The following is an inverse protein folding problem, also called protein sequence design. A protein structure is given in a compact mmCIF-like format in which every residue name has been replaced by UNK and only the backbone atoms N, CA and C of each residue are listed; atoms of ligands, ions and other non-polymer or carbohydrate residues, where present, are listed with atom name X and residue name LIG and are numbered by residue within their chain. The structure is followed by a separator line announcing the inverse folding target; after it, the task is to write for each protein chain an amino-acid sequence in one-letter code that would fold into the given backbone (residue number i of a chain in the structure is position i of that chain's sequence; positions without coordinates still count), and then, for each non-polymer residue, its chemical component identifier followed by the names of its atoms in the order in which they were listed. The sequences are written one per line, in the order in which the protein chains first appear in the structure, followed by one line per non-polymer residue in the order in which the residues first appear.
data_IF_966562087377
#
_entry.id   IF_966562087377
#
_cell.length_a   1.000
_cell.length_b   1.000
_cell.length_c   1.000
_cell.angle_alpha   90.00
_cell.angle_beta   90.00
_cell.angle_gamma   90.00
#
_symmetry.space_group_name_H-M   'P 1'
#
loop_
_entity.id
_entity.type
_entity.pdbx_description
1 polymer ?
#
# COMPACT_ATOMS: atom_id res chain seq x y z
N UNK A 1 16.74 4.43 4.62
CA UNK A 1 17.90 3.86 3.49
C UNK A 1 17.59 4.91 2.34
N UNK A 2 18.48 5.04 1.42
CA UNK A 2 18.52 5.42 0.09
C UNK A 2 19.40 4.62 -0.60
N UNK A 3 19.06 3.24 -0.87
CA UNK A 3 19.42 2.67 -1.76
C UNK A 3 18.81 2.45 -2.84
N UNK A 4 19.03 3.37 -4.31
CA UNK A 4 18.85 3.19 -5.78
C UNK A 4 19.57 2.33 -6.37
N UNK A 5 19.37 0.95 -6.13
CA UNK A 5 19.51 -0.05 -7.19
C UNK A 5 18.68 -0.31 -8.26
N UNK A 6 18.90 -0.77 -9.34
CA UNK A 6 17.85 -0.93 -10.87
C UNK A 6 18.46 -1.92 -11.53
N UNK A 7 17.90 -2.98 -12.22
CA UNK A 7 18.43 -3.63 -13.21
C UNK A 7 17.42 -4.34 -14.01
N UNK A 8 18.22 -3.79 -15.65
CA UNK A 8 17.81 -4.10 -16.60
C UNK A 8 17.21 -5.57 -17.15
N UNK A 9 15.86 -5.97 -17.24
CA UNK A 9 15.15 -7.50 -17.86
C UNK A 9 15.52 -7.66 -19.22
N UNK A 10 15.85 -8.68 -19.51
CA UNK A 10 16.36 -9.08 -21.27
C UNK A 10 15.15 -10.49 -21.43
N UNK A 11 13.77 -10.08 -21.37
CA UNK A 11 13.14 -11.47 -21.50
C UNK A 11 12.85 -11.78 -23.41
N UNK A 12 12.75 -12.91 -23.96
CA UNK A 12 12.22 -13.14 -24.94
C UNK A 12 11.08 -13.50 -24.94
N UNK A 13 9.95 -12.58 -25.18
CA UNK A 13 8.51 -12.46 -24.67
C UNK A 13 7.82 -13.14 -26.18
N UNK A 14 6.80 -14.10 -25.86
CA UNK A 14 5.55 -14.38 -26.72
C UNK A 14 4.63 -13.25 -26.10
N UNK A 15 4.14 -12.17 -26.56
CA UNK A 15 3.40 -11.41 -25.76
C UNK A 15 1.82 -11.65 -26.08
N UNK A 16 0.91 -11.48 -24.53
CA UNK A 16 -0.47 -11.81 -25.13
C UNK A 16 -1.11 -10.75 -23.85
N UNK A 17 -1.81 -9.91 -24.73
CA UNK A 17 -2.36 -8.58 -24.05
C UNK A 17 -3.34 -8.73 -23.16
N UNK A 18 -3.72 -8.49 -22.04
CA UNK A 18 -4.87 -8.56 -21.08
C UNK A 18 -5.03 -7.82 -19.71
N UNK A 19 -6.05 -6.95 -19.67
CA UNK A 19 -5.96 -5.54 -19.04
C UNK A 19 -6.86 -6.03 -17.64
N UNK A 20 -6.39 -5.57 -16.05
CA UNK A 20 -7.57 -5.54 -15.37
C UNK A 20 -6.60 -4.90 -13.96
N UNK A 21 -7.42 -3.77 -13.68
CA UNK A 21 -7.21 -2.89 -12.82
C UNK A 21 -7.92 -3.56 -11.38
N UNK A 22 -7.28 -3.27 -9.94
CA UNK A 22 -7.94 -3.26 -8.57
C UNK A 22 -7.09 -2.73 -7.42
N UNK A 23 -7.64 -1.79 -6.40
CA UNK A 23 -7.96 -0.79 -5.55
C UNK A 23 -7.40 -1.67 -4.46
N UNK A 24 -6.46 -0.68 -3.12
CA UNK A 24 -5.74 -0.67 -2.24
C UNK A 24 -7.08 -1.36 -1.09
N UNK A 25 -6.73 -1.86 0.26
CA UNK A 25 -6.89 -2.21 1.47
C UNK A 25 -5.83 -1.37 3.22
N UNK A 26 -6.88 -0.38 3.54
CA UNK A 26 -6.03 -0.02 4.79
C UNK A 26 -6.20 -0.87 5.91
N UNK A 27 -5.37 -0.76 7.15
CA UNK A 27 -6.13 -0.89 8.61
C UNK A 27 -5.19 -0.57 9.66
N UNK A 28 -4.29 0.92 9.85
CA UNK A 28 -4.30 1.24 11.26
C UNK A 28 -3.69 0.90 12.46
N UNK A 29 -2.70 1.11 12.78
CA UNK A 29 -2.47 1.69 14.14
C UNK A 29 -0.71 0.99 14.62
N UNK A 30 0.41 1.76 15.12
CA UNK A 30 0.24 2.89 16.54
C UNK A 30 1.53 3.82 16.29
N UNK A 31 1.52 5.19 16.67
CA UNK A 31 2.45 6.28 17.03
C UNK A 31 3.22 5.75 18.04
N UNK A 32 4.30 5.93 18.12
CA UNK A 32 5.76 5.77 19.51
C UNK A 32 5.43 6.69 19.85
N UNK A 33 5.15 7.19 21.41
CA UNK A 33 4.83 8.16 22.74
C UNK A 33 6.37 8.61 23.17
N UNK A 34 6.64 9.82 22.46
CA UNK A 34 7.29 10.46 23.38
C UNK A 34 7.29 11.29 24.36
N UNK A 35 6.22 10.96 25.11
CA UNK A 35 5.30 11.77 26.51
C UNK A 35 5.65 10.75 27.95
N UNK A 36 6.23 9.98 27.45
CA UNK A 36 6.57 8.96 28.78
C UNK A 36 7.63 9.86 29.31
N UNK A 37 7.81 10.82 30.16
CA UNK A 37 8.75 11.20 31.22
C UNK A 37 9.13 10.09 31.96
N UNK A 38 10.29 9.23 31.49
CA UNK A 38 11.22 9.00 32.58
C UNK A 38 12.18 9.81 32.97
N UNK A 39 11.75 10.57 34.67
CA UNK A 39 12.86 11.85 34.43
C UNK A 39 14.52 11.29 34.45
N UNK A 40 15.31 12.11 34.29
CA UNK A 40 16.81 12.04 34.01
C UNK A 40 17.30 11.96 35.41
N UNK A 41 17.03 10.58 35.49
CA UNK A 41 17.79 9.18 36.63
C UNK A 41 18.08 8.47 36.73
N UNK A 42 18.42 7.65 35.27
CA UNK A 42 18.52 6.23 34.65
C UNK A 42 20.36 6.99 33.99
N UNK A 43 20.25 8.01 33.41
CA UNK A 43 21.29 8.93 32.07
C UNK A 43 22.44 9.18 33.02
N UNK A 44 22.27 8.97 34.63
CA UNK A 44 23.54 9.47 35.56
C UNK A 44 24.21 8.41 36.30
N UNK A 45 23.53 7.22 36.12
CA UNK A 45 23.78 5.87 37.31
C UNK A 45 25.31 5.76 36.46
N UNK A 46 26.79 5.73 36.68
CA UNK A 46 27.76 5.58 36.25
C UNK A 46 27.98 3.78 35.95
N UNK A 47 27.20 3.34 35.41
CA UNK A 47 27.16 1.77 35.13
C UNK A 47 28.48 1.69 33.93
N UNK A 48 29.41 1.16 33.76
CA UNK A 48 30.62 0.60 32.56
C UNK A 48 29.54 0.10 31.51
N UNK A 49 29.55 0.68 30.23
CA UNK A 49 29.41 0.07 29.24
C UNK A 49 30.34 -0.90 28.35
N UNK A 50 30.30 -2.19 28.92
CA UNK A 50 31.30 -2.90 28.41
C UNK A 50 30.70 -3.01 26.73
N UNK A 51 31.93 -3.02 25.96
CA UNK A 51 32.30 -3.38 24.27
C UNK A 51 30.69 -3.53 23.65
N UNK A 52 30.88 -2.72 22.54
CA UNK A 52 29.01 -2.62 21.38
C UNK A 52 28.85 -1.58 21.54
N UNK A 53 27.52 -1.53 20.95
CA UNK A 53 27.21 -0.48 20.09
C UNK A 53 26.62 0.66 20.65
N UNK A 54 26.18 1.61 20.85
CA UNK A 54 25.54 2.08 21.52
C UNK A 54 24.66 3.70 20.52
N UNK A 55 23.15 3.77 20.99
CA UNK A 55 22.73 5.08 20.12
C UNK A 55 22.97 6.02 21.60
N UNK A 56 23.35 7.63 21.06
CA UNK A 56 23.76 8.81 21.62
C UNK A 56 22.75 9.75 21.34
N UNK A 57 21.87 10.20 22.04
CA UNK A 57 20.97 11.57 21.97
C UNK A 57 21.94 12.46 22.93
N UNK A 58 22.07 13.89 21.77
CA UNK A 58 23.26 14.36 22.57
C UNK A 58 21.61 15.82 22.74
N UNK A 59 21.75 16.73 23.72
CA UNK A 59 21.17 18.18 24.37
C UNK A 59 21.36 19.19 23.53
N UNK A 60 22.42 19.33 22.04
CA UNK A 60 22.45 20.09 21.21
C UNK A 60 23.43 19.88 20.36
N UNK A 61 23.54 20.47 19.19
CA UNK A 61 24.02 20.16 18.10
C UNK A 61 25.50 19.50 18.14
N UNK A 62 25.58 17.99 18.07
CA UNK A 62 26.99 17.28 17.92
C UNK A 62 28.03 18.49 17.36
N UNK A 63 29.27 18.92 18.15
CA UNK A 63 29.87 19.86 17.68
C UNK A 63 31.60 18.89 16.86
N UNK A 64 32.35 19.61 15.73
CA UNK A 64 33.42 18.44 15.80
C UNK A 64 34.06 18.10 16.69
N UNK A 65 34.32 19.41 18.06
CA UNK A 65 34.92 18.83 19.05
C UNK A 65 34.30 17.93 20.29
N UNK A 66 33.52 17.31 20.06
CA UNK A 66 32.79 16.53 20.66
C UNK A 66 32.82 14.78 19.91
N UNK A 67 33.10 15.42 18.72
CA UNK A 67 33.16 14.04 17.70
C UNK A 67 34.70 13.52 17.92
N UNK A 68 35.68 14.35 18.21
CA UNK A 68 37.31 14.30 18.19
C UNK A 68 37.66 14.13 19.63
N UNK A 69 36.41 14.39 21.11
CA UNK A 69 36.57 13.83 22.52
C UNK A 69 35.94 12.46 22.37
N UNK A 70 34.75 12.41 21.42
CA UNK A 70 34.36 10.58 21.89
C UNK A 70 35.65 9.65 21.16
N UNK A 71 36.32 10.39 19.86
CA UNK A 71 37.39 9.46 19.58
C UNK A 71 38.94 8.92 20.74
N UNK A 72 38.94 10.20 21.31
CA UNK A 72 40.14 10.55 22.23
C UNK A 72 39.52 9.33 23.49
N UNK A 73 38.34 9.43 23.75
CA UNK A 73 37.70 8.20 24.76
C UNK A 73 37.76 7.00 24.04
N UNK A 74 37.80 6.47 22.89
CA UNK A 74 37.93 5.38 22.41
C UNK A 74 36.57 4.78 22.14
N UNK A 75 35.59 5.55 21.82
CA UNK A 75 34.35 5.92 20.90
C UNK A 75 34.47 6.48 19.66
N UNK A 76 34.19 5.12 18.99
CA UNK A 76 34.04 5.09 17.25
C UNK A 76 32.76 5.55 17.12
N UNK A 77 32.76 6.74 16.59
CA UNK A 77 31.31 7.27 15.43
C UNK A 77 31.40 6.37 14.56
N UNK A 78 29.98 5.51 14.10
CA UNK A 78 29.82 4.61 12.43
C UNK A 78 28.68 5.47 12.29
N UNK A 79 28.14 6.28 12.84
CA UNK A 79 27.13 6.97 12.03
C UNK A 79 26.40 7.94 12.60
N UNK A 80 25.62 9.12 11.98
CA UNK A 80 24.95 10.48 12.69
C UNK A 80 23.18 9.57 12.67
N UNK A 81 22.49 10.20 13.47
CA UNK A 81 21.38 9.50 13.64
C UNK A 81 20.24 10.99 13.90
N UNK A 82 19.32 10.98 13.46
CA UNK A 82 18.74 12.42 13.86
C UNK A 82 18.73 12.78 14.68
N UNK A 83 18.02 14.46 14.94
CA UNK A 83 17.53 15.12 16.51
C UNK A 83 18.76 15.37 17.53
N UNK A 84 19.98 15.22 16.36
CA UNK A 84 21.40 15.31 17.45
C UNK A 84 21.69 13.53 17.88
N UNK A 85 21.12 12.91 17.41
CA UNK A 85 21.81 11.71 17.31
C UNK A 85 22.93 10.72 17.17
N UNK A 86 23.65 10.10 17.72
CA UNK A 86 25.05 9.57 17.09
C UNK A 86 25.08 7.76 17.35
N UNK A 87 24.71 7.02 16.54
CA UNK A 87 25.13 5.53 16.49
C UNK A 87 26.64 5.54 16.91
N UNK A 88 27.54 4.96 17.82
CA UNK A 88 28.71 4.39 18.19
C UNK A 88 29.02 3.16 18.48
N UNK A 89 30.24 2.81 18.33
CA UNK A 89 30.76 1.61 18.85
C UNK A 89 31.48 1.84 20.24
N UNK A 90 31.73 1.33 21.10
CA UNK A 90 32.53 1.28 22.64
C UNK A 90 33.60 -0.14 22.15
N UNK A 91 34.66 -0.21 22.25
CA UNK A 91 35.74 -1.65 22.58
C UNK A 91 35.89 -1.73 23.95
N UNK A 92 35.95 -0.85 24.60
CA UNK A 92 36.33 -0.90 26.39
C UNK A 92 34.88 -0.18 27.11
N UNK A 93 35.60 0.33 28.50
CA UNK A 93 34.81 0.57 29.70
C UNK A 93 34.88 2.36 28.93
N UNK A 94 33.65 3.20 28.83
CA UNK A 94 33.81 4.27 28.54
C UNK A 94 33.36 5.07 29.27
N UNK A 95 33.66 6.05 29.21
CA UNK A 95 32.61 6.96 30.43
C UNK A 95 31.72 8.36 29.56
N UNK A 96 30.98 8.60 29.51
CA UNK A 96 30.02 10.17 28.74
C UNK A 96 29.92 11.15 29.64
N UNK A 97 30.59 11.27 30.34
CA UNK A 97 30.06 12.74 31.56
C UNK A 97 30.72 13.72 30.44
N UNK A 98 30.39 14.86 30.80
CA UNK A 98 30.85 16.32 29.74
C UNK A 98 30.75 16.11 28.62
N UNK A 99 30.06 15.36 27.60
CA UNK A 99 29.96 14.98 26.04
C UNK A 99 28.75 15.76 26.06
N UNK A 100 27.67 16.01 26.46
CA UNK A 100 26.42 16.79 26.49
C UNK A 100 25.43 15.99 25.78
N UNK A 101 25.18 14.70 26.54
CA UNK A 101 25.07 13.28 26.15
C UNK A 101 23.79 13.55 26.95
N UNK A 102 22.39 13.48 26.20
CA UNK A 102 21.00 13.21 27.22
C UNK A 102 20.40 11.91 27.41
N UNK A 103 20.89 10.73 26.17
CA UNK A 103 20.85 9.53 26.34
C UNK A 103 21.44 8.90 25.89
N UNK A 104 21.82 7.38 26.49
CA UNK A 104 22.68 6.70 25.94
C UNK A 104 21.79 4.81 25.77
N UNK A 105 21.87 4.19 25.21
CA UNK A 105 21.19 2.80 25.09
C UNK A 105 22.16 2.13 24.50
N UNK A 106 22.23 0.79 24.57
CA UNK A 106 22.67 -0.24 23.71
C UNK A 106 21.68 -0.62 23.06
N UNK A 107 22.24 -0.16 21.54
CA UNK A 107 21.89 -1.22 20.70
C UNK A 107 22.30 -2.73 20.79
N UNK A 108 20.80 -3.41 20.62
CA UNK A 108 21.12 -4.96 21.15
C UNK A 108 21.51 -5.34 19.44
N UNK A 109 22.34 -6.38 19.16
CA UNK A 109 22.40 -7.26 17.87
C UNK A 109 21.34 -7.20 16.93
N UNK A 110 20.35 -7.21 17.16
CA UNK A 110 18.84 -7.45 16.59
C UNK A 110 17.92 -6.00 16.26
N UNK A 111 19.07 -4.98 16.41
CA UNK A 111 18.35 -3.35 15.93
C UNK A 111 19.50 -2.97 15.19
N UNK A 112 20.94 -4.19 14.54
CA UNK A 112 21.72 -3.65 13.42
C UNK A 112 20.95 -4.10 11.95
N UNK A 113 20.47 -2.44 11.75
CA UNK A 113 20.06 -2.92 10.32
C UNK A 113 20.75 -3.48 9.61
N UNK A 114 20.86 -4.48 8.96
CA UNK A 114 21.20 -5.36 7.44
C UNK A 114 21.77 -3.99 6.59
N UNK A 115 22.88 -3.87 6.51
CA UNK A 115 23.90 -2.99 4.89
C UNK A 115 23.50 -3.23 3.74
N UNK A 116 23.43 -2.10 3.26
CA UNK A 116 23.09 -1.86 2.05
C UNK A 116 23.52 -2.56 0.82
N UNK A 117 25.06 -3.29 0.99
CA UNK A 117 25.72 -4.35 0.44
C UNK A 117 25.19 -5.94 0.64
N UNK A 118 25.02 -5.92 1.77
CA UNK A 118 24.53 -7.47 1.64
C UNK A 118 23.17 -7.32 1.61
N UNK A 119 22.25 -6.60 1.83
CA UNK A 119 21.20 -6.54 1.32
C UNK A 119 21.08 -7.10 -0.76
N UNK A 120 21.77 -6.18 -0.83
CA UNK A 120 21.52 -6.07 -2.54
C UNK A 120 22.66 -7.42 -2.78
N UNK A 121 23.37 -8.26 -2.03
CA UNK A 121 23.89 -9.33 -2.35
C UNK A 121 22.69 -10.41 -2.26
N UNK A 122 22.08 -10.55 -1.03
CA UNK A 122 20.83 -11.28 -1.36
C UNK A 122 20.05 -11.07 -2.07
N UNK A 123 19.35 -9.75 -2.91
CA UNK A 123 18.13 -9.92 -3.89
C UNK A 123 19.23 -10.29 -5.29
N UNK A 124 20.41 -10.09 -5.22
CA UNK A 124 20.70 -10.75 -6.61
C UNK A 124 20.68 -12.43 -6.36
N UNK A 125 21.31 -12.71 -5.34
CA UNK A 125 20.77 -14.33 -5.30
C UNK A 125 19.39 -14.47 -5.43
N UNK A 126 18.47 -13.79 -4.96
CA UNK A 126 16.85 -14.47 -5.37
C UNK A 126 16.51 -14.28 -6.51
N UNK A 127 17.27 -13.27 -7.69
CA UNK A 127 17.46 -12.70 -8.99
C UNK A 127 17.88 -14.33 -9.68
N UNK A 128 19.51 -14.66 -9.09
CA UNK A 128 19.63 -15.71 -9.77
C UNK A 128 18.79 -17.10 -9.35
N UNK A 129 17.63 -17.62 -8.26
CA UNK A 129 17.16 -18.69 -8.41
C UNK A 129 16.31 -18.66 -9.53
N UNK A 130 15.42 -17.39 -9.39
CA UNK A 130 14.53 -17.15 -10.68
C UNK A 130 15.31 -17.45 -12.34
N UNK A 131 16.50 -16.71 -12.43
CA UNK A 131 16.78 -17.45 -13.44
C UNK A 131 17.78 -18.75 -13.78
N UNK A 132 17.70 -19.59 -13.10
CA UNK A 132 18.19 -21.02 -13.06
C UNK A 132 16.81 -21.85 -13.48
N UNK A 133 15.54 -21.08 -13.48
CA UNK A 133 14.35 -21.80 -14.11
C UNK A 133 14.00 -21.49 -15.41
N UNK A 134 13.91 -20.03 -15.41
CA UNK A 134 13.32 -19.34 -16.66
C UNK A 134 14.58 -18.69 -17.54
N UNK A 135 14.22 -18.30 -18.38
CA UNK A 135 15.04 -17.58 -19.72
C UNK A 135 15.43 -16.34 -19.68
N UNK A 136 15.80 -15.50 -18.13
CA UNK A 136 15.83 -14.29 -17.96
C UNK A 136 17.19 -13.78 -17.36
N UNK A 137 17.72 -12.83 -18.00
CA UNK A 137 18.90 -12.24 -17.36
C UNK A 137 18.78 -10.82 -16.62
N UNK A 138 19.01 -10.60 -15.68
CA UNK A 138 19.72 -9.07 -14.94
C UNK A 138 20.65 -8.84 -15.10
N UNK A 139 20.90 -7.39 -15.68
CA UNK A 139 21.98 -6.85 -15.46
C UNK A 139 21.61 -5.63 -14.98
N UNK A 140 22.60 -4.78 -13.94
CA UNK A 140 22.39 -3.81 -13.22
C UNK A 140 22.18 -2.66 -14.59
N UNK A 141 21.10 -1.89 -13.66
CA UNK A 141 20.42 -0.79 -14.65
C UNK A 141 21.15 0.61 -14.21
N UNK A 142 21.21 1.61 -14.60
CA UNK A 142 21.83 2.76 -14.79
C UNK A 142 21.16 3.70 -15.03
N UNK A 143 19.82 4.18 -15.34
CA UNK A 143 18.89 4.73 -15.35
C UNK A 143 17.39 4.70 -14.61
N UNK A 144 17.40 5.42 -13.49
CA UNK A 144 16.35 5.36 -12.39
C UNK A 144 14.98 5.64 -13.19
N UNK A 145 14.35 5.59 -14.62
CA UNK A 145 13.51 5.72 -15.07
C UNK A 145 13.14 4.58 -16.54
N UNK A 146 14.48 4.12 -16.82
CA UNK A 146 14.25 3.10 -18.07
C UNK A 146 13.18 2.11 -17.73
N UNK A 147 13.15 2.11 -19.01
CA UNK A 147 11.89 0.68 -19.36
C UNK A 147 12.86 -0.62 -19.36
N UNK A 148 11.54 -1.55 -19.17
CA UNK A 148 12.07 -2.82 -18.65
C UNK A 148 13.06 -3.06 -17.77
N UNK A 149 12.87 -2.28 -16.73
CA UNK A 149 13.58 -2.16 -15.54
C UNK A 149 13.19 -2.30 -14.10
N UNK A 150 13.69 -3.44 -13.41
CA UNK A 150 13.21 -3.32 -11.61
C UNK A 150 13.85 -2.49 -10.47
N UNK A 151 13.09 -1.95 -10.14
CA UNK A 151 13.92 -0.57 -9.02
C UNK A 151 13.51 -1.78 -7.88
N UNK A 152 14.53 -1.69 -7.26
CA UNK A 152 14.66 -1.87 -5.64
C UNK A 152 14.69 -0.65 -4.69
N UNK A 153 13.58 -0.59 -4.10
CA UNK A 153 13.54 0.68 -2.87
C UNK A 153 13.42 0.30 -1.78
N UNK A 154 14.43 0.41 -0.57
CA UNK A 154 13.96 0.42 0.90
C UNK A 154 12.91 1.73 1.41
N UNK A 155 12.28 1.71 1.80
CA UNK A 155 11.02 2.74 2.21
C UNK A 155 10.14 2.74 3.59
N UNK A 156 10.20 3.60 4.15
CA UNK A 156 9.51 3.94 5.40
C UNK A 156 8.14 4.59 5.45
N UNK A 157 6.48 3.94 5.44
CA UNK A 157 5.70 4.91 5.34
C UNK A 157 5.22 5.04 4.45
N UNK A 158 5.11 6.58 4.06
CA UNK A 158 4.92 6.84 2.73
C UNK A 158 5.99 7.28 1.56
N UNK A 159 6.17 6.52 0.51
CA UNK A 159 7.34 6.70 -0.09
C UNK A 159 6.84 7.20 -1.53
N UNK A 160 5.85 7.39 -2.00
CA UNK A 160 5.49 8.50 -3.69
C UNK A 160 4.87 7.46 -4.72
N UNK A 161 4.68 6.32 -4.12
CA UNK A 161 3.30 5.41 -5.05
C UNK A 161 2.20 5.11 -4.71
N UNK A 162 1.92 5.63 -3.34
CA UNK A 162 0.34 5.60 -2.98
C UNK A 162 0.21 4.49 -2.15
N UNK A 163 1.73 3.55 -1.98
CA UNK A 163 1.34 2.30 -1.11
C UNK A 163 2.04 2.64 -0.08
N UNK A 164 2.08 3.42 1.24
CA UNK A 164 2.81 3.59 2.28
C UNK A 164 3.22 2.19 3.16
N UNK A 165 3.76 1.99 3.63
CA UNK A 165 4.56 1.34 3.86
C UNK A 165 3.69 1.27 5.93
N UNK A 166 3.65 -0.09 6.78
CA UNK A 166 2.90 0.46 8.23
C UNK A 166 3.98 0.21 9.66
N UNK A 167 5.45 0.22 8.50
CA UNK A 167 6.21 0.37 10.15
C UNK A 167 7.03 -1.28 10.59
N UNK A 168 7.04 -1.63 11.34
CA UNK A 168 7.40 -2.69 12.00
C UNK A 168 6.83 -3.65 12.31
N UNK A 169 6.57 -5.19 11.52
CA UNK A 169 5.77 -5.96 11.24
C UNK A 169 4.47 -5.57 10.61
N UNK A 170 3.92 -6.46 9.98
CA UNK A 170 3.18 -6.51 9.17
C UNK A 170 3.22 -6.37 7.96
N UNK A 171 3.36 -5.50 7.02
CA UNK A 171 3.76 -5.51 5.15
C UNK A 171 5.24 -5.35 5.15
N UNK A 172 5.99 -6.48 5.13
CA UNK A 172 7.48 -6.58 4.83
C UNK A 172 8.15 -5.69 3.92
N UNK A 173 7.33 -6.27 2.38
CA UNK A 173 7.53 -4.89 0.73
C UNK A 173 5.99 -5.17 0.45
N UNK A 174 6.16 -4.57 -1.20
CA UNK A 174 5.44 -4.70 -2.28
C UNK A 174 6.15 -4.68 -3.59
N UNK A 175 5.26 -5.52 -4.53
CA UNK A 175 5.94 -5.39 -5.82
C UNK A 175 4.88 -5.23 -7.07
N UNK A 176 5.33 -4.10 -7.80
CA UNK A 176 3.92 -3.95 -9.12
C UNK A 176 4.22 -5.38 -10.35
N UNK A 177 3.20 -5.69 -10.90
CA UNK A 177 3.06 -6.48 -11.90
C UNK A 177 4.23 -6.12 -12.95
N UNK A 178 4.62 -7.18 -14.00
CA UNK A 178 4.80 -6.42 -15.23
C UNK A 178 3.80 -6.27 -16.29
N UNK A 179 4.25 -5.04 -16.78
CA UNK A 179 3.15 -4.06 -17.81
C UNK A 179 2.75 -5.00 -18.74
N UNK A 180 1.20 -4.87 -19.18
CA UNK A 180 0.17 -4.73 -18.25
C UNK A 180 -0.02 -5.13 -16.68
N UNK A 181 -0.89 -5.09 -15.79
CA UNK A 181 -1.18 -3.39 -15.91
C UNK A 181 -0.78 -2.40 -15.37
N UNK A 182 0.99 -2.08 -14.46
CA UNK A 182 1.59 -1.58 -13.99
C UNK A 182 2.14 -0.85 -15.29
N UNK A 183 1.94 0.73 -15.56
CA UNK A 183 2.81 0.86 -16.70
C UNK A 183 4.54 1.50 -16.47
N UNK A 184 5.28 1.10 -17.28
CA UNK A 184 6.67 1.68 -17.37
C UNK A 184 6.66 3.04 -16.81
N UNK A 185 7.63 3.23 -16.28
CA UNK A 185 8.42 2.78 -15.45
C UNK A 185 8.34 1.92 -14.34
N UNK A 186 7.58 1.36 -14.06
CA UNK A 186 6.91 1.21 -12.38
C UNK A 186 6.61 -0.13 -12.35
N UNK A 187 6.88 -0.88 -13.69
CA UNK A 187 6.17 -2.37 -14.16
C UNK A 187 6.93 -3.09 -13.26
N UNK A 188 7.25 -3.96 -12.79
CA UNK A 188 7.81 -4.89 -11.89
C UNK A 188 8.88 -4.78 -10.98
N UNK A 189 8.97 -3.05 -9.96
CA UNK A 189 9.20 -2.27 -9.17
C UNK A 189 8.80 -3.01 -7.72
N UNK A 190 9.80 -2.99 -7.12
CA UNK A 190 9.73 -3.94 -5.34
C UNK A 190 10.09 -2.80 -4.53
N UNK A 191 9.30 -2.64 -3.70
CA UNK A 191 9.73 -1.62 -2.28
C UNK A 191 9.70 -2.71 -0.96
N UNK A 192 10.61 -2.21 -0.27
CA UNK A 192 10.75 -3.21 1.00
C UNK A 192 10.42 -2.19 2.57
N UNK A 193 9.73 -2.34 3.37
CA UNK A 193 9.56 -1.60 4.34
C UNK A 193 10.69 -1.77 5.19
N UNK A 194 11.88 -0.37 5.30
CA UNK A 194 13.08 0.02 5.89
C UNK A 194 12.77 -0.43 7.11
N UNK A 195 11.16 -0.05 7.94
CA UNK A 195 11.30 -0.06 9.53
C UNK A 195 11.11 -1.90 9.50
N UNK A 196 11.33 -2.48 9.27
CA UNK A 196 11.43 -4.23 9.46
C UNK A 196 12.55 -3.97 9.62
N UNK A 197 12.65 -5.52 10.66
CA UNK A 197 14.40 -5.58 11.44
C UNK A 197 15.13 -7.35 10.35
N UNK A 198 15.35 -6.37 9.38
CA UNK A 198 16.21 -7.32 8.11
C UNK A 198 17.09 -8.28 8.80
N UNK A 199 17.05 -9.44 8.34
CA UNK A 199 18.30 -10.46 8.61
C UNK A 199 18.98 -11.05 7.54
N UNK A 200 19.71 -11.47 7.25
CA UNK A 200 20.19 -13.19 6.27
C UNK A 200 20.21 -14.05 6.99
N UNK A 201 19.51 -15.18 6.76
CA UNK A 201 19.51 -16.55 7.27
C UNK A 201 18.72 -16.63 8.73
N UNK A 202 18.00 -15.49 9.30
CA UNK A 202 17.15 -15.81 10.36
C UNK A 202 15.69 -14.69 10.23
N UNK A 203 14.61 -14.95 11.11
CA UNK A 203 13.75 -14.10 11.06
C UNK A 203 13.25 -13.39 9.96
N UNK A 204 13.08 -12.13 9.67
CA UNK A 204 12.93 -11.30 8.81
C UNK A 204 13.95 -11.25 7.65
N UNK A 205 14.10 -12.45 6.70
CA UNK A 205 15.35 -12.66 5.64
C UNK A 205 14.77 -11.91 4.43
N UNK A 206 15.91 -11.40 3.98
CA UNK A 206 16.00 -9.97 2.57
C UNK A 206 15.36 -11.13 1.66
N UNK A 207 16.27 -12.21 1.76
CA UNK A 207 16.21 -13.14 0.19
C UNK A 207 15.20 -14.14 0.36
N UNK A 208 14.31 -14.19 1.10
CA UNK A 208 13.14 -14.81 1.14
C UNK A 208 12.09 -13.88 0.75
N UNK A 209 11.80 -12.91 1.54
CA UNK A 209 10.89 -11.85 0.97
C UNK A 209 11.40 -10.99 -0.54
N UNK A 210 12.70 -11.19 -0.83
CA UNK A 210 12.49 -10.96 -2.22
C UNK A 210 12.67 -11.63 -3.33
N UNK A 211 12.46 -13.15 -2.88
CA UNK A 211 12.49 -14.08 -3.94
C UNK A 211 10.61 -14.19 -4.01
N UNK A 212 9.77 -13.89 -3.10
CA UNK A 212 8.54 -14.00 -3.55
C UNK A 212 8.22 -12.74 -3.83
N UNK A 213 8.41 -11.34 -4.04
CA UNK A 213 8.22 -10.15 -4.47
C UNK A 213 9.02 -10.21 -6.41
N UNK A 214 10.19 -11.45 -6.32
CA UNK A 214 10.12 -11.24 -7.61
C UNK A 214 9.48 -12.23 -8.44
N UNK A 215 9.02 -12.94 -7.78
CA UNK A 215 7.70 -13.67 -8.67
C UNK A 215 6.16 -12.91 -8.89
N UNK A 216 6.00 -12.14 -7.90
CA UNK A 216 5.04 -10.79 -8.65
C UNK A 216 5.83 -10.10 -9.97
N UNK A 217 7.30 -9.78 -9.71
CA UNK A 217 7.68 -9.26 -10.74
C UNK A 217 7.90 -9.89 -11.65
N UNK A 218 7.76 -11.09 -12.10
CA UNK A 218 7.39 -12.15 -13.40
C UNK A 218 5.97 -12.48 -13.10
N UNK A 219 5.09 -11.93 -12.74
CA UNK A 219 3.68 -12.21 -13.03
C UNK A 219 2.99 -13.41 -12.29
N UNK A 220 3.92 -13.88 -11.35
CA UNK A 220 3.18 -14.97 -10.58
C UNK A 220 1.80 -13.96 -9.69
N UNK A 221 1.14 -15.04 -9.04
CA UNK A 221 -0.31 -14.57 -8.27
C UNK A 221 0.40 -15.14 -6.99
N UNK A 222 -0.07 -15.52 -5.62
CA UNK A 222 -0.07 -15.90 -4.45
C UNK A 222 -0.35 -17.68 -4.75
N UNK A 223 0.17 -18.08 -4.23
CA UNK A 223 -0.20 -19.91 -3.97
C UNK A 223 -0.66 -20.28 -2.56
N UNK A 224 -1.91 -21.16 -2.71
CA UNK A 224 -1.75 -21.31 -1.50
C UNK A 224 -1.24 -22.92 -1.09
N UNK A 225 -0.33 -22.35 -0.87
CA UNK A 225 0.50 -23.93 -0.71
C UNK A 225 1.76 -23.28 0.66
N UNK A 226 2.02 -23.87 2.20
CA UNK A 226 2.67 -23.01 3.25
C UNK A 226 4.16 -23.15 2.61
N UNK A 227 4.51 -24.27 1.86
CA UNK A 227 5.97 -24.63 0.76
C UNK A 227 6.54 -23.85 -0.40
N UNK A 228 5.35 -23.12 -0.91
CA UNK A 228 5.44 -22.41 -1.83
C UNK A 228 6.22 -21.24 -1.30
N UNK A 229 7.37 -20.43 -2.36
CA UNK A 229 7.76 -19.36 -2.19
C UNK A 229 6.37 -18.34 -2.34
N UNK A 230 5.39 -18.33 -3.21
CA UNK A 230 4.23 -17.01 -3.31
C UNK A 230 3.53 -17.22 -2.13
N UNK A 231 3.39 -17.99 -1.37
CA UNK A 231 2.53 -18.34 -0.05
C UNK A 231 2.60 -16.47 0.45
N UNK A 232 1.33 -15.80 0.61
CA UNK A 232 1.39 -14.55 0.91
C UNK A 232 1.91 -14.58 2.58
N UNK A 233 1.93 -15.06 3.83
CA UNK A 233 2.13 -15.39 4.94
C UNK A 233 3.74 -15.77 4.83
N UNK A 234 4.54 -14.62 5.49
CA UNK A 234 6.05 -15.19 5.84
C UNK A 234 6.37 -16.03 6.04
N UNK A 235 6.82 -16.84 5.03
CA UNK A 235 7.95 -17.83 5.70
C UNK A 235 9.39 -17.82 5.70
N UNK A 236 10.05 -18.18 6.09
CA UNK A 236 11.75 -18.05 6.05
C UNK A 236 11.57 -19.42 4.44
N UNK A 237 12.35 -19.05 3.27
CA UNK A 237 12.37 -19.94 2.47
C UNK A 237 13.99 -19.72 1.72
N UNK A 238 14.58 -21.07 1.37
CA UNK A 238 15.83 -20.96 0.57
C UNK A 238 15.93 -21.07 -0.60
N UNK A 239 14.89 -21.66 -1.17
CA UNK A 239 15.10 -22.05 -2.98
C UNK A 239 14.02 -22.44 -3.44
N UNK A 240 13.47 -21.62 -4.08
CA UNK A 240 11.94 -22.23 -4.97
C UNK A 240 11.39 -24.00 -4.90
N UNK A 241 10.38 -23.76 -4.67
CA UNK A 241 9.50 -25.06 -4.61
C UNK A 241 9.49 -25.95 -6.01
N UNK A 242 8.59 -26.97 -6.20
CA UNK A 242 8.34 -27.03 -7.33
C UNK A 242 6.70 -26.41 -7.99
N UNK A 243 6.09 -25.88 -6.92
CA UNK A 243 4.71 -25.15 -7.28
C UNK A 243 5.35 -24.18 -7.94
N UNK A 244 6.78 -23.47 -7.40
CA UNK A 244 7.12 -21.79 -8.00
C UNK A 244 7.58 -22.04 -9.62
N UNK A 245 8.13 -22.68 -9.84
CA UNK A 245 9.22 -23.88 -11.14
C UNK A 245 8.12 -23.67 -12.06
N UNK A 246 6.73 -24.67 -11.54
CA UNK A 246 6.34 -25.04 -12.69
C UNK A 246 5.45 -23.87 -13.23
N UNK A 247 4.25 -22.91 -11.80
CA UNK A 247 4.06 -21.39 -12.35
C UNK A 247 4.85 -20.99 -13.16
N UNK A 248 5.94 -20.18 -13.06
CA UNK A 248 6.81 -19.32 -13.58
C UNK A 248 6.91 -20.01 -15.31
N UNK A 249 7.37 -21.32 -15.32
CA UNK A 249 7.37 -21.89 -16.72
C UNK A 249 6.12 -21.90 -17.37
N UNK A 250 4.68 -21.81 -16.81
CA UNK A 250 3.90 -21.62 -17.78
C UNK A 250 4.03 -20.28 -18.18
N UNK A 251 4.74 -18.97 -17.53
CA UNK A 251 5.12 -17.59 -18.27
C UNK A 251 5.91 -17.37 -19.22
N UNK A 252 7.23 -17.99 -18.83
CA UNK A 252 8.53 -17.87 -19.95
C UNK A 252 9.03 -19.09 -20.13
N UNK A 253 10.00 -18.94 -21.12
CA UNK A 253 10.39 -20.22 -22.02
C UNK A 253 11.64 -21.04 -20.42
N UNK A 254 11.67 -22.11 -20.58
CA UNK A 254 12.67 -23.03 -19.48
C UNK A 254 14.34 -22.22 -20.14
N UNK A 255 15.00 -22.28 -18.83
CA UNK A 255 16.43 -21.89 -19.26
C UNK A 255 17.27 -23.12 -19.73
N UNK A 256 17.52 -23.71 -20.68
CA UNK A 256 18.37 -24.50 -21.15
C UNK A 256 18.53 -25.87 -21.09
N UNK A 257 18.33 -26.71 -20.52
CA UNK A 257 18.75 -27.95 -19.78
C UNK A 257 17.83 -29.19 -20.16
N UNK A 258 16.38 -29.50 -19.85
CA UNK A 258 15.80 -30.65 -20.54
C UNK A 258 14.25 -29.78 -20.48
N UNK A 259 13.74 -30.76 -21.71
CA UNK A 259 12.46 -29.91 -22.33
C UNK A 259 11.14 -30.85 -21.70
N UNK A 260 10.11 -30.21 -21.18
CA UNK A 260 9.12 -30.64 -21.05
C UNK A 260 8.07 -30.06 -22.30
N UNK A 261 8.14 -31.47 -23.58
CA UNK A 261 7.55 -31.50 -24.48
C UNK A 261 5.72 -31.38 -24.40
N UNK A 262 5.33 -30.25 -24.98
CA UNK A 262 4.02 -29.86 -25.11
C UNK A 262 3.64 -31.10 -26.22
N UNK A 263 2.65 -32.23 -26.01
CA UNK A 263 2.05 -32.98 -27.07
C UNK A 263 0.47 -32.45 -27.69
N UNK A 264 0.26 -32.21 -28.48
CA UNK A 264 -0.94 -31.93 -29.13
C UNK A 264 -0.88 -30.27 -29.57
N UNK A 265 -1.03 -30.03 -30.71
CA UNK A 265 -1.53 -28.75 -30.93
C UNK A 265 -3.00 -28.01 -30.48
N UNK A 266 -3.19 -27.89 -29.42
CA UNK A 266 -4.30 -26.59 -29.15
C UNK A 266 -4.06 -25.66 -29.42
N UNK A 267 -5.21 -25.00 -30.09
CA UNK A 267 -5.00 -23.26 -30.21
C UNK A 267 -4.26 -22.69 -29.09
N UNK A 268 -3.83 -21.21 -28.84
CA UNK A 268 -3.09 -20.76 -27.93
C UNK A 268 -4.02 -20.74 -26.53
N UNK A 269 -3.71 -21.55 -25.64
CA UNK A 269 -4.48 -21.46 -24.39
C UNK A 269 -4.07 -20.57 -23.68
N UNK A 270 -5.51 -20.02 -23.65
CA UNK A 270 -5.70 -18.37 -23.03
C UNK A 270 -5.23 -18.56 -21.41
N UNK A 271 -4.57 -17.97 -20.58
CA UNK A 271 -4.16 -18.24 -18.95
C UNK A 271 -6.04 -18.17 -18.40
N UNK A 272 -5.75 -19.46 -17.00
CA UNK A 272 -6.86 -19.01 -16.22
C UNK A 272 -7.00 -17.81 -15.80
N UNK A 273 -7.98 -16.95 -15.86
CA UNK A 273 -8.56 -15.84 -15.33
C UNK A 273 -9.85 -16.29 -14.42
N UNK A 274 -9.76 -15.34 -12.98
CA UNK A 274 -11.00 -15.23 -12.46
C UNK A 274 -10.53 -13.72 -11.88
N UNK A 275 -12.10 -13.17 -11.86
CA UNK A 275 -13.00 -12.29 -11.68
C UNK A 275 -13.87 -12.14 -10.81
N UNK A 276 -13.40 -11.91 -9.29
CA UNK A 276 -14.55 -11.60 -8.53
C UNK A 276 -15.40 -10.05 -8.73
N UNK A 277 -16.71 -9.72 -8.37
CA UNK A 277 -17.32 -8.79 -8.35
C UNK A 277 -17.34 -8.41 -7.11
N UNK A 278 -16.58 -7.52 -5.93
CA UNK A 278 -16.25 -7.54 -4.75
C UNK A 278 -17.86 -6.81 -4.03
N UNK A 279 -18.53 -7.76 -3.31
CA UNK A 279 -19.52 -6.63 -2.57
C UNK A 279 -19.01 -5.56 -1.65
N UNK A 280 -19.93 -5.16 -1.08
CA UNK A 280 -19.63 -4.29 -0.28
C UNK A 280 -18.51 -4.51 1.19
N UNK A 281 -17.77 -3.59 1.19
CA UNK A 281 -16.57 -4.45 2.77
C UNK A 281 -17.66 -4.57 3.59
N UNK A 282 -18.35 -3.84 3.98
CA UNK A 282 -19.22 -3.65 5.31
C UNK A 282 -20.96 -4.68 5.00
N UNK A 283 -21.65 -5.05 5.76
CA UNK A 283 -22.47 -5.68 5.57
C UNK A 283 -23.33 -5.56 6.87
N UNK A 284 -24.79 -5.68 6.95
CA UNK A 284 -25.02 -6.11 8.39
C UNK A 284 -25.91 -7.92 7.88
N UNK A 285 -26.07 -8.14 6.69
CA UNK A 285 -26.66 -9.05 6.19
C UNK A 285 -25.91 -10.52 7.20
N UNK A 286 -26.67 -11.93 7.44
CA UNK A 286 -25.99 -12.87 7.60
C UNK A 286 -25.65 -13.42 6.27
N UNK A 287 -25.66 -13.50 5.43
CA UNK A 287 -25.59 -13.99 3.96
C UNK A 287 -24.92 -12.45 2.97
N UNK A 288 -24.29 -12.89 1.66
CA UNK A 288 -23.83 -12.27 0.60
C UNK A 288 -24.57 -12.96 -0.55
N UNK A 289 -24.53 -12.26 -1.50
CA UNK A 289 -24.45 -13.00 -2.63
C UNK A 289 -23.03 -12.47 -3.66
N UNK A 290 -22.31 -13.03 -4.33
CA UNK A 290 -21.51 -12.87 -5.03
C UNK A 290 -21.24 -13.41 -6.36
N UNK A 291 -20.65 -12.79 -7.28
CA UNK A 291 -20.64 -12.59 -8.98
C UNK A 291 -19.21 -12.53 -9.66
N UNK A 292 -18.99 -12.80 -10.86
CA UNK A 292 -17.88 -12.46 -11.38
C UNK A 292 -17.65 -13.34 -12.85
N UNK A 293 -16.34 -13.62 -13.21
CA UNK A 293 -16.51 -14.20 -14.61
C UNK A 293 -14.83 -14.78 -14.23
N UNK A 294 -14.97 -15.99 -15.19
CA UNK A 294 -13.64 -16.84 -15.39
C UNK A 294 -13.71 -17.04 -16.55
N UNK A 295 -12.18 -17.17 -17.28
CA UNK A 295 -12.20 -17.45 -18.75
C UNK A 295 -10.63 -18.30 -18.96
N UNK A 296 -10.61 -18.88 -19.71
CA UNK A 296 -9.24 -19.47 -20.42
C UNK A 296 -9.46 -21.01 -19.37
N UNK A 297 -7.92 -21.54 -19.43
CA UNK A 297 -8.05 -22.61 -18.75
C UNK A 297 -7.63 -23.93 -20.15
N UNK A 298 -7.51 -24.85 -19.32
CA UNK A 298 -7.74 -26.26 -20.47
C UNK A 298 -8.99 -26.33 -19.75
N UNK A 299 -10.02 -27.16 -20.60
CA UNK A 299 -11.45 -27.81 -20.39
C UNK A 299 -12.36 -27.11 -19.36
N UNK A 300 -13.33 -27.71 -18.55
CA UNK A 300 -14.26 -26.50 -18.00
C UNK A 300 -14.03 -26.62 -17.20
N UNK A 301 -14.41 -24.78 -16.81
CA UNK A 301 -14.48 -24.22 -15.47
C UNK A 301 -15.54 -24.47 -14.23
N UNK A 302 -14.93 -24.51 -13.21
CA UNK A 302 -15.62 -24.78 -12.35
C UNK A 302 -15.03 -24.04 -10.86
N UNK A 303 -15.84 -23.20 -10.52
CA UNK A 303 -15.90 -22.35 -9.15
C UNK A 303 -16.05 -22.50 -8.30
N UNK A 304 -15.67 -22.18 -7.40
CA UNK A 304 -15.83 -22.66 -5.54
C UNK A 304 -15.08 -21.34 -5.24
N UNK A 305 -16.03 -21.68 -3.80
CA UNK A 305 -15.35 -20.47 -2.69
C UNK A 305 -15.23 -21.07 -0.95
N UNK A 306 -14.59 -20.72 -0.27
CA UNK A 306 -14.40 -20.94 0.92
C UNK A 306 -14.17 -19.62 1.99
N UNK A 307 -14.84 -19.85 3.22
CA UNK A 307 -14.84 -18.50 3.85
C UNK A 307 -13.51 -19.01 5.15
N UNK A 308 -12.79 -18.06 6.14
CA UNK A 308 -11.69 -18.71 7.07
C UNK A 308 -12.80 -19.19 8.56
N UNK A 309 -14.42 -19.25 8.35
CA UNK A 309 -15.45 -19.81 9.41
C UNK A 309 -15.43 -21.03 9.16
N UNK A 310 -14.90 -21.71 8.16
CA UNK A 310 -15.27 -23.21 8.01
C UNK A 310 -16.45 -23.55 6.68
N UNK A 311 -17.32 -22.18 6.32
CA UNK A 311 -18.20 -22.35 5.15
C UNK A 311 -17.37 -23.00 3.86
N UNK A 312 -18.57 -23.12 2.97
CA UNK A 312 -17.76 -23.81 1.21
C UNK A 312 -18.78 -23.92 0.68
N UNK A 313 -18.60 -23.81 -0.47
CA UNK A 313 -19.35 -24.07 -1.93
C UNK A 313 -19.09 -24.77 -3.19
N UNK A 314 -19.90 -24.68 -4.38
CA UNK A 314 -19.80 -23.77 -5.49
C UNK A 314 -20.39 -22.96 -6.24
N UNK A 315 -20.26 -22.32 -6.94
CA UNK A 315 -20.81 -21.36 -7.74
C UNK A 315 -21.63 -22.01 -9.23
N UNK A 316 -22.94 -21.79 -9.62
CA UNK A 316 -23.53 -21.92 -10.98
C UNK A 316 -22.27 -21.19 -11.55
N UNK A 317 -21.87 -21.76 -12.68
CA UNK A 317 -21.38 -21.28 -13.70
C UNK A 317 -21.92 -21.44 -15.19
N UNK A 318 -22.03 -20.31 -15.78
CA UNK A 318 -22.81 -19.88 -16.89
C UNK A 318 -21.45 -20.06 -17.97
N UNK A 319 -21.62 -19.28 -19.42
CA UNK A 319 -20.57 -19.57 -20.67
C UNK A 319 -19.23 -18.22 -20.16
N UNK A 320 -19.94 -17.38 -19.65
CA UNK A 320 -18.66 -15.93 -19.29
C UNK A 320 -18.59 -15.93 -17.45
N UNK A 321 -19.80 -16.41 -17.06
CA UNK A 321 -19.74 -15.43 -15.40
C UNK A 321 -20.62 -16.99 -14.56
N UNK A 322 -20.27 -16.55 -13.26
CA UNK A 322 -20.33 -17.22 -12.52
C UNK A 322 -21.15 -16.63 -10.98
N UNK A 323 -21.74 -17.29 -10.67
CA UNK A 323 -22.61 -16.51 -9.25
C UNK A 323 -22.63 -17.62 -8.24
N UNK A 324 -22.83 -16.90 -6.84
CA UNK A 324 -22.48 -18.32 -5.34
C UNK A 324 -24.01 -17.14 -5.32
N UNK A 325 -25.15 -18.11 -4.68
CA UNK A 325 -26.36 -17.71 -3.75
C UNK A 325 -25.70 -17.65 -2.19
N UNK A 326 -26.10 -16.91 -1.38
CA UNK A 326 -26.17 -16.99 -0.03
C UNK A 326 -24.55 -17.77 0.40
N UNK A 327 -23.70 -16.82 0.31
CA UNK A 327 -21.98 -16.90 1.57
C UNK A 327 -22.72 -16.72 2.55
N UNK A 328 -22.19 -17.62 3.75
CA UNK A 328 -22.51 -17.24 5.35
C UNK A 328 -21.56 -16.49 5.48
N UNK A 329 -22.05 -15.10 6.42
CA UNK A 329 -21.15 -14.29 7.48
C UNK A 329 -21.66 -14.77 8.47
N UNK A 330 -20.26 -14.48 9.41
CA UNK A 330 -20.20 -14.69 11.14
C UNK A 330 -20.15 -13.27 11.76
N UNK A 331 -20.44 -12.63 12.59
CA UNK A 331 -20.15 -11.00 12.67
C UNK A 331 -18.78 -11.01 13.23
N UNK A 332 -18.43 -9.95 12.39
CA UNK A 332 -17.04 -9.84 12.76
C UNK A 332 -16.67 -9.81 10.83
N UNK A 333 -15.10 -9.64 11.04
CA UNK A 333 -14.54 -9.74 10.13
C UNK A 333 -14.55 -11.59 9.23
N UNK A 334 -15.07 -11.49 7.77
CA UNK A 334 -15.10 -12.99 7.33
C UNK A 334 -14.44 -12.46 6.18
N UNK A 335 -13.34 -13.27 6.22
CA UNK A 335 -12.69 -13.68 4.72
C UNK A 335 -12.97 -14.52 4.24
N UNK A 336 -12.94 -14.33 2.60
CA UNK A 336 -14.34 -15.03 1.96
C UNK A 336 -12.50 -15.46 0.82
N UNK A 337 -12.13 -16.58 0.18
CA UNK A 337 -11.55 -17.03 -0.88
C UNK A 337 -12.63 -17.45 -2.11
N UNK A 338 -12.57 -17.17 -3.19
CA UNK A 338 -13.05 -17.92 -4.75
C UNK A 338 -12.21 -18.10 -5.09
N UNK A 339 -12.29 -19.69 -5.61
CA UNK A 339 -10.86 -20.47 -6.42
C UNK A 339 -11.81 -20.72 -8.18
N UNK A 340 -11.46 -20.47 -9.21
CA UNK A 340 -11.86 -21.01 -10.23
C UNK A 340 -10.58 -21.86 -10.61
N UNK A 341 -10.93 -23.41 -11.34
CA UNK A 341 -10.65 -24.11 -11.43
C UNK A 341 -10.70 -24.70 -13.23
N UNK A 342 -9.75 -24.61 -14.12
CA UNK A 342 -9.75 -25.59 -15.32
C UNK A 342 -8.72 -26.42 -15.36
N UNK A 343 -8.90 -27.85 -15.75
CA UNK A 343 -8.28 -28.48 -15.97
C UNK A 343 -7.30 -28.78 -14.58
N UNK A 344 -6.02 -28.54 -15.24
CA UNK A 344 -4.57 -28.47 -14.10
C UNK A 344 -4.55 -26.89 -13.38
N UNK A 345 -5.01 -25.98 -14.22
CA UNK A 345 -4.77 -24.71 -13.58
C UNK A 345 -6.35 -24.63 -12.92
N UNK A 346 -5.64 -23.35 -11.47
CA UNK A 346 -6.47 -22.76 -10.26
C UNK A 346 -5.98 -21.89 -10.41
N UNK A 347 -6.72 -20.61 -10.30
CA UNK A 347 -6.65 -19.00 -9.85
C UNK A 347 -7.28 -18.73 -8.50
N UNK A 348 -7.18 -18.48 -7.76
CA UNK A 348 -7.95 -17.79 -6.54
C UNK A 348 -8.05 -16.13 -6.18
N UNK A 349 -8.64 -15.39 -5.99
CA UNK A 349 -9.00 -14.33 -5.01
C UNK A 349 -9.63 -13.97 -3.77
N UNK A 350 -8.98 -13.76 -2.91
CA UNK A 350 -9.87 -13.44 -1.34
C UNK A 350 -9.73 -11.79 -1.33
N UNK A 351 -10.68 -12.02 -0.39
CA UNK A 351 -11.41 -10.56 -0.20
C UNK A 351 -12.03 -10.44 1.54
N UNK A 352 -12.50 -9.49 1.76
CA UNK A 352 -12.99 -9.54 3.75
C UNK A 352 -14.21 -8.59 3.66
N UNK A 353 -14.99 -9.34 4.42
CA UNK A 353 -16.09 -8.78 3.86
C UNK A 353 -16.65 -8.56 5.99
N UNK A 354 -17.10 -7.53 6.38
CA UNK A 354 -16.95 -7.20 8.00
C UNK A 354 -18.63 -7.27 7.90
N UNK A 355 -19.35 -8.21 8.87
CA UNK A 355 -20.61 -8.19 9.04
C UNK A 355 -20.97 -7.70 10.62
N UNK A 356 -20.84 -6.34 10.11
CA UNK A 356 -21.41 -6.27 11.69
C UNK A 356 -23.44 -5.54 12.45
N UNK A 357 -22.91 -6.61 13.34
CA UNK A 357 -24.78 -6.99 14.29
C UNK A 357 -25.03 -5.66 14.36
N UNK A 358 -24.72 -4.37 14.55
CA UNK A 358 -25.02 -3.16 14.51
C UNK A 358 -25.07 -2.73 13.60
N UNK A 359 -25.78 -1.59 13.39
CA UNK A 359 -25.54 -0.70 11.84
C UNK A 359 -25.13 0.58 12.41
N UNK A 360 -23.92 0.92 11.93
CA UNK A 360 -23.27 2.29 12.29
C UNK A 360 -24.37 3.45 12.41
N UNK A 361 -24.87 4.05 13.19
CA UNK A 361 -25.66 4.93 13.32
C UNK A 361 -24.95 5.82 11.89
N UNK A 362 -26.39 5.80 11.05
CA UNK A 362 -26.77 6.67 9.63
C UNK A 362 -26.03 8.48 10.07
N UNK A 363 -24.91 9.00 9.61
CA UNK A 363 -25.14 10.21 9.56
C UNK A 363 -26.28 11.04 9.40
N UNK A 364 -26.78 11.99 10.76
CA UNK A 364 -27.84 12.66 10.67
C UNK A 364 -27.53 13.51 10.66
N UNK A 365 -26.17 14.47 10.48
CA UNK A 365 -26.00 15.57 10.86
C UNK A 365 -25.47 16.34 9.86
N UNK A 366 -26.36 17.48 9.32
CA UNK A 366 -26.49 18.05 8.25
C UNK A 366 -25.21 18.97 7.98
N UNK A 367 -24.55 19.44 6.98
CA UNK A 367 -23.28 20.44 6.93
C UNK A 367 -23.74 21.96 7.93
N UNK A 368 -22.83 22.40 8.52
CA UNK A 368 -22.75 23.61 8.27
C UNK A 368 -22.39 24.40 6.81
N UNK A 369 -22.94 25.90 6.66
CA UNK A 369 -23.30 26.35 5.77
C UNK A 369 -22.66 27.53 5.88
N UNK A 370 -22.16 28.57 5.55
CA UNK A 370 -21.75 30.10 5.56
C UNK A 370 -21.34 30.27 4.06
N UNK A 371 -22.11 31.66 3.93
CA UNK A 371 -21.89 32.59 2.60
C UNK A 371 -20.78 33.80 3.21
N UNK A 372 -19.61 34.61 2.87
CA UNK A 372 -18.89 35.11 3.53
C UNK A 372 -18.92 36.51 2.26
N UNK A 373 -18.76 36.07 1.33
CA UNK A 373 -18.91 37.16 0.17
C UNK A 373 -20.11 37.02 -0.15
N UNK A 374 -21.28 37.79 -0.86
CA UNK A 374 -21.22 39.09 0.34
C UNK A 374 -21.69 38.71 1.16
N UNK A 375 -21.40 39.41 2.29
CA UNK A 375 -21.57 39.41 3.50
C UNK A 375 -23.46 39.49 4.35
N UNK A 376 -23.86 40.13 3.51
CA UNK A 376 -25.18 40.82 3.63
C UNK A 376 -26.25 39.80 2.97
N UNK A 377 -27.31 39.31 3.94
CA UNK A 377 -28.23 38.62 3.04
C UNK A 377 -28.65 39.36 1.65
N UNK A 378 -29.13 40.56 2.21
CA UNK A 378 -29.26 41.38 0.50
C UNK A 378 -28.14 42.28 0.14
N UNK A 379 -28.73 42.41 -1.57
CA UNK A 379 -27.59 42.96 -2.07
C UNK A 379 -27.88 43.53 -3.33
N UNK A 380 -27.42 44.53 -3.81
CA UNK A 380 -27.95 45.45 -4.65
C UNK A 380 -26.59 45.38 -5.86
N UNK A 381 -27.16 45.08 -7.37
CA UNK A 381 -26.12 45.05 -8.27
C UNK A 381 -26.76 45.73 -9.56
N UNK A 382 -25.88 46.15 -10.56
CA UNK A 382 -26.15 46.45 -12.17
C UNK A 382 -25.69 45.52 -12.99
N UNK A 383 -24.32 44.38 -12.52
CA UNK A 383 -24.16 43.26 -12.82
C UNK A 383 -25.06 42.49 -13.57
N UNK A 384 -24.80 41.89 -14.63
CA UNK A 384 -25.24 40.16 -14.89
C UNK A 384 -25.26 38.89 -14.13
N UNK A 385 -24.37 39.01 -13.42
CA UNK A 385 -23.70 38.13 -12.66
C UNK A 385 -23.24 38.17 -11.09
N UNK A 386 -23.30 37.73 -10.17
CA UNK A 386 -22.83 37.82 -8.93
C UNK A 386 -21.64 36.96 -8.28
N UNK A 387 -20.69 37.07 -8.19
CA UNK A 387 -19.47 35.67 -7.29
C UNK A 387 -20.58 35.72 -5.89
N UNK A 388 -20.61 34.53 -5.35
CA UNK A 388 -20.92 34.63 -4.16
C UNK A 388 -19.86 33.22 -3.85
N UNK A 389 -19.20 33.47 -2.32
CA UNK A 389 -18.28 32.33 -1.73
C UNK A 389 -18.37 32.47 -0.26
N UNK A 390 -17.93 31.09 0.05
CA UNK A 390 -17.92 30.89 1.61
C UNK A 390 -17.66 29.82 2.31
N UNK A 391 -17.70 29.46 3.17
CA UNK A 391 -17.23 28.04 3.48
C UNK A 391 -18.56 27.06 4.33
N UNK A 392 -18.07 25.65 4.08
CA UNK A 392 -19.19 24.71 4.85
C UNK A 392 -17.78 23.63 5.00
N UNK A 393 -18.86 23.06 6.18
CA UNK A 393 -17.83 22.05 7.21
C UNK A 393 -18.95 21.19 7.59
N UNK A 394 -18.52 19.76 7.83
CA UNK A 394 -19.07 18.61 8.13
C UNK A 394 -18.49 17.10 9.28
N UNK A 395 -18.85 16.81 9.80
CA UNK A 395 -18.43 15.73 10.81
C UNK A 395 -17.64 14.43 9.77
N UNK A 396 -18.80 13.53 8.87
CA UNK A 396 -17.94 12.98 8.16
C UNK A 396 -17.86 13.84 6.68
N UNK A 397 -17.70 15.40 6.04
CA UNK A 397 -17.52 15.61 5.13
C UNK A 397 -18.95 16.55 3.97
N UNK A 398 -18.15 17.03 3.24
CA UNK A 398 -19.34 18.00 2.44
C UNK A 398 -18.94 17.38 1.25
N UNK A 399 -20.07 16.64 0.26
CA UNK A 399 -19.54 16.21 -1.05
C UNK A 399 -19.59 17.23 -2.02
N UNK A 400 -20.84 18.20 -2.10
CA UNK A 400 -21.10 19.08 -2.99
C UNK A 400 -21.79 19.99 -2.45
N UNK A 401 -21.79 21.25 -2.92
CA UNK A 401 -22.07 22.91 -2.79
C UNK A 401 -22.84 23.41 -4.67
N UNK A 402 -23.89 23.50 -4.48
CA UNK A 402 -24.71 23.32 -5.40
C UNK A 402 -25.59 25.19 -5.36
N UNK A 403 -26.36 25.53 -6.00
CA UNK A 403 -26.67 26.53 -6.10
C UNK A 403 -28.10 26.54 -7.20
N UNK A 404 -29.10 27.50 -7.15
CA UNK A 404 -30.24 27.77 -7.80
C UNK A 404 -30.80 28.74 -7.64
N UNK A 405 -31.57 29.59 -8.30
CA UNK A 405 -31.88 30.81 -8.61
C UNK A 405 -33.53 30.45 -8.73
N UNK A 406 -34.43 31.54 -8.30
CA UNK A 406 -35.88 31.02 -8.40
C UNK A 406 -36.20 31.63 -9.64
N UNK A 407 -35.23 32.23 -10.65
CA UNK A 407 -35.37 32.28 -12.52
C UNK A 407 -35.49 31.35 -13.24
N UNK A 408 -34.98 30.11 -12.52
CA UNK A 408 -34.70 28.84 -13.04
C UNK A 408 -33.42 28.38 -13.60
N UNK A 409 -32.02 29.30 -12.97
CA UNK A 409 -30.75 28.88 -13.41
C UNK A 409 -30.32 27.99 -12.03
N UNK A 410 -29.48 27.11 -12.35
CA UNK A 410 -29.18 26.65 -11.40
C UNK A 410 -27.12 26.13 -11.79
N UNK A 411 -26.61 25.52 -10.80
CA UNK A 411 -24.70 24.92 -11.27
C UNK A 411 -24.20 24.45 -9.77
N UNK A 412 -23.23 24.17 -10.03
CA UNK A 412 -22.38 23.41 -8.57
C UNK A 412 -21.26 24.67 -8.61
N UNK A 413 -21.03 24.96 -7.42
CA UNK A 413 -20.31 25.66 -7.12
C UNK A 413 -18.37 25.00 -7.10
N UNK A 414 -17.62 25.81 -7.57
CA UNK A 414 -16.09 25.25 -7.18
C UNK A 414 -15.39 25.39 -6.01
N UNK A 415 -14.97 23.92 -5.45
CA UNK A 415 -14.72 24.07 -3.77
C UNK A 415 -15.83 23.33 -3.06
N UNK A 416 -15.85 22.84 -2.16
CA UNK A 416 -16.19 22.35 -1.03
C UNK A 416 -16.35 22.70 0.93
N UNK A 417 -15.17 22.91 0.99
CA UNK A 417 -14.43 23.67 2.05
C UNK A 417 -14.89 25.01 2.03
N UNK A 418 -14.02 25.34 1.36
CA UNK A 418 -14.22 26.85 0.26
C UNK A 418 -14.99 26.84 -0.64
N UNK A 419 -15.51 27.51 -0.77
CA UNK A 419 -16.23 27.47 -1.99
C UNK A 419 -16.72 29.01 -2.84
N UNK A 420 -16.89 29.16 -4.31
CA UNK A 420 -17.08 30.19 -4.43
C UNK A 420 -17.99 29.30 -6.23
N UNK A 421 -18.92 30.40 -6.45
CA UNK A 421 -19.80 30.39 -7.37
C UNK A 421 -19.90 31.98 -8.33
N UNK A 422 -19.99 31.52 -9.38
CA UNK A 422 -20.40 33.24 -10.60
C UNK A 422 -21.87 32.76 -10.95
N UNK A 423 -22.58 33.76 -10.63
CA UNK A 423 -24.65 32.98 -10.61
C UNK A 423 -24.72 34.16 -11.36
N UNK A 424 -25.38 34.06 -12.58
CA UNK A 424 -26.02 35.34 -13.54
C UNK A 424 -27.46 35.34 -12.99
N UNK A 425 -27.49 36.69 -12.76
CA UNK A 425 -29.11 37.28 -12.56
C UNK A 425 -29.71 38.08 -13.60
N UNK A 426 -31.13 37.90 -13.53
CA UNK A 426 -31.97 38.65 -14.54
C UNK A 426 -32.46 39.87 -13.89
N UNK A 427 -32.54 40.91 -14.33
CA UNK A 427 -33.46 42.19 -14.05
C UNK A 427 -34.05 41.73 -13.15
N UNK A 428 -34.29 42.37 -11.90
CA UNK A 428 -35.42 42.70 -11.08
C UNK A 428 -34.73 41.69 -9.93
N UNK A 429 -35.65 41.14 -9.01
CA UNK A 429 -35.23 40.44 -7.63
C UNK A 429 -34.74 39.16 -7.90
N UNK A 430 -33.74 38.95 -7.68
CA UNK A 430 -32.93 36.71 -8.02
C UNK A 430 -32.82 36.96 -6.64
N UNK A 431 -33.56 35.51 -5.92
CA UNK A 431 -33.15 34.72 -4.88
C UNK A 431 -32.43 33.86 -5.07
N UNK A 432 -31.44 33.69 -4.70
CA UNK A 432 -30.02 32.62 -4.71
C UNK A 432 -30.21 31.94 -3.65
N UNK A 433 -30.55 30.55 -3.70
CA UNK A 433 -29.82 29.75 -3.07
C UNK A 433 -28.83 28.93 -2.88
N UNK A 434 -28.01 28.88 -1.70
CA UNK A 434 -27.07 28.02 -1.91
C UNK A 434 -27.42 26.55 -1.08
N UNK A 435 -26.95 25.31 -1.71
CA UNK A 435 -27.36 24.57 -0.99
C UNK A 435 -25.90 23.03 -1.01
N UNK A 436 -25.56 23.08 0.20
CA UNK A 436 -24.38 22.15 0.85
C UNK A 436 -25.05 20.36 1.38
N UNK A 437 -24.23 19.47 0.40
CA UNK A 437 -24.86 18.06 1.10
C UNK A 437 -23.95 17.47 1.33
N UNK A 438 -23.90 16.44 2.14
CA UNK A 438 -22.56 15.19 2.38
C UNK A 438 -22.70 14.06 1.76
N UNK A 439 -21.83 12.89 2.11
CA UNK A 439 -22.63 11.83 1.41
C UNK A 439 -23.59 11.04 1.70
N UNK A 440 -24.08 10.99 3.22
CA UNK A 440 -25.19 10.43 4.07
C UNK A 440 -26.10 11.32 3.31
N UNK A 441 -26.57 12.08 2.74
CA UNK A 441 -27.43 12.79 1.97
C UNK A 441 -27.96 14.00 3.09
N UNK A 442 -27.53 14.14 4.00
CA UNK A 442 -27.88 15.71 4.66
C UNK A 442 -27.71 16.58 4.18
N UNK A 443 -28.39 17.71 4.06
CA UNK A 443 -28.37 19.30 3.56
C UNK A 443 -28.54 20.32 4.78
N UNK A 444 -27.56 21.36 4.19
CA UNK A 444 -27.79 22.35 4.48
C UNK A 444 -27.90 23.85 3.59
N UNK A 445 -28.43 24.58 3.63
CA UNK A 445 -28.81 25.79 3.01
C UNK A 445 -28.88 26.98 3.15
N UNK A 446 -28.67 27.92 2.37
CA UNK A 446 -28.47 29.52 2.72
C UNK A 446 -28.93 30.47 1.74
N UNK A 447 -29.72 31.36 1.77
CA UNK A 447 -30.52 32.07 0.62
C UNK A 447 -29.62 33.94 0.66
N UNK A 448 -29.52 33.81 -0.49
CA UNK A 448 -29.13 35.59 -0.46
C UNK A 448 -29.85 36.11 -1.77
N UNK A 449 -30.78 37.54 -1.04
CA UNK A 449 -31.81 38.43 -2.45
C UNK A 449 -30.65 39.40 -2.85
N UNK A 450 -30.91 38.98 -4.40
CA UNK A 450 -30.10 40.22 -5.64
C UNK A 450 -31.06 41.04 -6.32
N UNK A 451 -31.04 41.99 -5.79
CA UNK A 451 -31.69 43.21 -6.59
C UNK A 451 -30.93 43.09 -8.07
N UNK A 452 -30.93 42.98 -8.93
CA UNK A 452 -30.35 43.82 -10.38
C UNK A 452 -31.33 44.80 -10.91
N UNK A 453 -30.58 45.82 -11.11
CA UNK A 453 -31.69 47.47 -11.21
C UNK A 453 -31.05 47.04 -12.94
#
# INVERSE_FOLDING_TARGET
MRALVRWSVLVTLVASESAFSQHFLNLKTRRIDTSAGRPVTEINSPRAFLRGHLLLQFGGSVSPDIVAELKRRGIAVLQDVPENGLLVSVDRRVFLRDLGVRYAARIHPAARQLGAVAAQAEIQRAMAEWSKVVKIQWKPGTDPNGTRTVRILFATGAHGDGYPFDGSGGILAHTFYPAPPNPEPTAGDMHFDHSEPWHIGANTDVFSVALHELGHALGLGHADHPSAVMYPYYRMVTALSDLDKSAVLELYAAQDGTPSTPTNGGAPITPLTLKVNLPADTTTAATINLSGSASGGTGTIAVTWSTDHGASGGAQVGAATWTISAVPLVAGLNTITVTATAGASRVSQSFTVTRQTTALPRDTTPPALTITSPSATTVSTTAASILLAGTASDNLGVTAITWSTNTGSSGIAAGTAQWSASIPLLVGTNMVTIRAADAAGNVAWRTVLVTRH
#
